data_IF_626530667984
#
_entry.id   IF_626530667984
#
_cell.length_a   1.000
_cell.length_b   1.000
_cell.length_c   1.000
_cell.angle_alpha   90.00
_cell.angle_beta   90.00
_cell.angle_gamma   90.00
#
_symmetry.space_group_name_H-M   'P 1'
#
loop_
_entity.id
_entity.type
_entity.pdbx_description
1 polymer ?
#
# COMPACT_ATOMS: atom_id res chain seq x y z
N UNK A 1 -3.88 -21.54 -13.01
CA UNK A 1 -3.95 -20.51 -12.18
C UNK A 1 -3.94 -20.65 -10.88
N UNK A 2 -3.07 -20.50 -9.89
CA UNK A 2 -2.91 -20.60 -8.31
C UNK A 2 -4.21 -21.05 -8.08
N UNK A 3 -4.39 -21.55 -6.59
CA UNK A 3 -5.90 -22.00 -6.04
C UNK A 3 -6.68 -20.36 -5.73
N UNK A 4 -5.74 -19.44 -5.12
CA UNK A 4 -6.05 -17.75 -5.00
C UNK A 4 -6.08 -17.35 -6.07
N UNK A 5 -5.58 -17.75 -7.24
CA UNK A 5 -5.31 -16.46 -8.59
C UNK A 5 -4.19 -15.60 -8.32
N UNK A 6 -3.26 -16.24 -7.55
CA UNK A 6 -1.97 -14.82 -6.96
C UNK A 6 -1.05 -15.41 -8.19
N UNK A 7 -0.14 -14.48 -8.02
CA UNK A 7 1.27 -14.62 -8.85
C UNK A 7 2.27 -14.57 -7.85
N UNK A 8 3.32 -15.33 -7.27
CA UNK A 8 4.26 -14.65 -6.45
C UNK A 8 5.68 -14.51 -7.00
N UNK A 9 6.01 -13.22 -6.94
CA UNK A 9 7.39 -13.17 -7.59
C UNK A 9 8.06 -12.27 -6.77
N UNK A 10 9.35 -12.95 -6.60
CA UNK A 10 10.27 -12.74 -4.93
C UNK A 10 9.96 -11.87 -3.65
N UNK A 11 8.78 -12.98 -2.84
CA UNK A 11 8.28 -12.66 -1.48
C UNK A 11 7.41 -11.89 -2.19
N UNK A 12 6.51 -11.22 -3.37
CA UNK A 12 5.51 -10.01 -3.15
C UNK A 12 4.41 -11.22 -3.74
N UNK A 13 3.33 -11.24 -3.33
CA UNK A 13 2.31 -11.88 -4.47
C UNK A 13 0.85 -10.53 -4.47
N UNK A 14 0.71 -10.89 -5.67
CA UNK A 14 -0.01 -9.81 -6.40
C UNK A 14 -0.99 -10.63 -7.72
N UNK A 15 -2.18 -10.30 -7.84
CA UNK A 15 -3.09 -10.67 -9.30
C UNK A 15 -2.09 -10.28 -10.23
N UNK A 16 -1.77 -11.65 -11.62
CA UNK A 16 -0.73 -11.32 -12.41
C UNK A 16 -1.75 -9.97 -13.30
N UNK A 17 -3.43 -10.12 -13.52
CA UNK A 17 -3.46 -9.33 -14.21
C UNK A 17 -3.45 -8.09 -13.82
N UNK A 18 -3.47 -7.36 -12.55
CA UNK A 18 -3.42 -6.05 -11.85
C UNK A 18 -1.51 -5.80 -11.99
N UNK A 19 -1.08 -6.90 -11.79
CA UNK A 19 0.69 -6.56 -12.04
C UNK A 19 1.01 -6.11 -13.27
N UNK A 20 0.42 -7.09 -14.41
CA UNK A 20 0.72 -6.44 -15.99
C UNK A 20 0.33 -5.35 -16.41
N UNK A 21 -1.09 -4.55 -15.93
CA UNK A 21 -1.56 -3.91 -15.99
C UNK A 21 -1.46 -1.87 -15.47
N UNK A 22 -0.29 -2.40 -14.04
CA UNK A 22 0.43 -1.54 -13.62
C UNK A 22 1.13 -1.06 -13.89
N UNK A 23 1.93 -2.44 -14.63
CA UNK A 23 3.50 -2.24 -15.21
C UNK A 23 3.64 -1.46 -16.67
N UNK A 24 2.35 -1.26 -17.63
CA UNK A 24 2.22 -0.87 -18.93
C UNK A 24 1.38 -0.17 -19.34
N UNK A 25 0.45 0.55 -18.34
CA UNK A 25 -0.68 1.14 -18.43
C UNK A 25 -0.91 2.27 -17.51
N UNK A 26 -1.01 1.59 -16.43
CA UNK A 26 -1.61 2.69 -15.12
C UNK A 26 -0.91 2.40 -14.10
N UNK A 27 0.11 2.98 -13.87
CA UNK A 27 1.15 2.65 -12.98
C UNK A 27 1.09 3.41 -11.54
N UNK A 28 -0.65 3.78 -11.62
CA UNK A 28 -0.86 4.32 -10.11
C UNK A 28 -2.24 3.45 -9.47
N UNK A 29 -2.44 2.46 -10.75
CA UNK A 29 -3.83 1.23 -10.38
C UNK A 29 -3.48 0.97 -8.91
N UNK A 30 -4.16 0.84 -8.27
CA UNK A 30 -3.98 0.36 -6.46
C UNK A 30 -5.11 -0.75 -6.40
N UNK A 31 -6.09 -1.42 -7.08
CA UNK A 31 -6.64 -2.11 -6.50
C UNK A 31 -7.55 -3.11 -8.29
N UNK A 32 -7.73 -4.35 -7.75
CA UNK A 32 -8.10 -4.95 -9.16
C UNK A 32 -9.81 -4.59 -9.47
N UNK A 33 -10.50 -3.99 -8.70
CA UNK A 33 -11.42 -3.51 -8.68
C UNK A 33 -11.65 -2.50 -9.98
N UNK A 34 -10.64 -1.89 -9.37
CA UNK A 34 -10.37 -0.54 -10.97
C UNK A 34 -10.22 -1.17 -12.14
N UNK A 35 -10.71 -2.31 -11.92
CA UNK A 35 -10.18 -3.00 -14.13
C UNK A 35 -11.47 -4.03 -14.13
N UNK A 36 -11.99 -3.18 -14.87
CA UNK A 36 -13.21 -4.28 -16.05
C UNK A 36 -12.58 -4.44 -17.05
N UNK A 37 -12.50 -6.21 -17.45
CA UNK A 37 -12.31 -6.67 -18.51
C UNK A 37 -13.50 -6.38 -19.56
N UNK A 38 -12.79 -5.92 -20.96
CA UNK A 38 -13.89 -5.72 -22.23
C UNK A 38 -14.62 -6.87 -22.53
N UNK A 39 -15.61 -7.29 -23.21
CA UNK A 39 -16.65 -8.25 -23.74
C UNK A 39 -16.32 -9.24 -24.41
N UNK A 40 -14.82 -8.77 -24.77
CA UNK A 40 -14.61 -10.03 -25.58
C UNK A 40 -13.08 -10.83 -25.39
N UNK A 41 -13.20 -10.46 -23.92
CA UNK A 41 -11.79 -10.74 -23.16
C UNK A 41 -12.93 -12.49 -22.72
N UNK A 42 -11.73 -13.45 -23.52
CA UNK A 42 -12.37 -14.96 -23.16
C UNK A 42 -11.74 -15.37 -21.65
N UNK A 43 -10.88 -14.58 -21.16
CA UNK A 43 -10.09 -15.33 -19.69
C UNK A 43 -9.93 -14.23 -19.40
N UNK A 44 -11.00 -13.79 -19.14
CA UNK A 44 -11.01 -12.37 -17.98
C UNK A 44 -11.17 -13.18 -16.43
N UNK A 45 -10.25 -12.19 -15.67
CA UNK A 45 -9.97 -12.47 -14.45
C UNK A 45 -11.44 -13.46 -13.26
N UNK A 46 -12.62 -12.31 -13.67
CA UNK A 46 -13.65 -12.87 -12.35
C UNK A 46 -14.20 -14.18 -13.55
N UNK A 47 -14.06 -14.26 -14.74
CA UNK A 47 -14.80 -16.10 -14.94
C UNK A 47 -14.21 -17.34 -14.36
N UNK A 48 -13.38 -17.28 -13.07
CA UNK A 48 -12.72 -18.32 -12.63
C UNK A 48 -12.11 -19.22 -13.32
N UNK A 49 -11.70 -19.62 -15.07
CA UNK A 49 -11.14 -20.27 -15.27
C UNK A 49 -9.67 -20.56 -15.02
N UNK A 50 -8.93 -21.85 -15.48
CA UNK A 50 -7.90 -22.28 -14.97
C UNK A 50 -6.62 -21.11 -15.80
N UNK A 51 -7.05 -20.67 -16.58
CA UNK A 51 -6.21 -19.52 -17.68
C UNK A 51 -6.26 -18.20 -17.05
N UNK A 52 -6.01 -17.05 -17.22
CA UNK A 52 -5.97 -15.47 -16.88
C UNK A 52 -5.41 -14.66 -17.81
N UNK A 53 -5.88 -13.84 -18.16
CA UNK A 53 -5.73 -13.33 -19.41
C UNK A 53 -5.31 -11.68 -18.70
N UNK A 54 -3.56 -11.72 -18.95
CA UNK A 54 -3.31 -10.98 -18.42
C UNK A 54 -2.68 -9.28 -18.94
N UNK A 55 -2.94 -9.51 -20.60
CA UNK A 55 -3.31 -8.39 -21.47
C UNK A 55 -3.92 -7.30 -21.06
N UNK A 56 -3.16 -6.47 -20.86
CA UNK A 56 -3.50 -5.39 -20.20
C UNK A 56 -4.54 -4.47 -21.28
N UNK A 57 -4.08 -4.35 -22.59
CA UNK A 57 -5.77 -3.79 -23.27
C UNK A 57 -6.90 -4.71 -23.42
N UNK A 58 -7.11 -5.80 -23.14
CA UNK A 58 -8.25 -6.71 -22.62
C UNK A 58 -8.89 -5.87 -21.29
N UNK A 59 -8.21 -5.29 -20.83
CA UNK A 59 -8.87 -4.28 -18.99
C UNK A 59 -8.82 -2.85 -19.56
N UNK A 60 -10.09 -2.31 -19.17
CA UNK A 60 -10.94 -0.96 -19.31
C UNK A 60 -10.52 -0.36 -17.36
N UNK A 61 -10.16 0.55 -17.22
CA UNK A 61 -10.32 1.16 -15.79
C UNK A 61 -11.57 2.01 -15.93
N UNK A 62 -11.94 1.77 -14.30
CA UNK A 62 -12.93 2.07 -14.13
C UNK A 62 -12.99 3.13 -12.67
N UNK A 63 -13.27 4.01 -12.44
CA UNK A 63 -13.73 4.40 -10.89
C UNK A 63 -14.43 4.02 -10.44
N UNK A 64 -14.27 3.43 -9.17
CA UNK A 64 -14.74 2.65 -7.96
C UNK A 64 -15.41 3.99 -7.03
N UNK A 65 -16.35 4.01 -7.43
CA UNK A 65 -17.33 5.31 -6.73
C UNK A 65 -17.22 4.57 -5.14
N UNK A 66 -16.80 5.38 -4.30
CA UNK A 66 -16.95 5.05 -3.23
C UNK A 66 -18.42 5.33 -2.58
N UNK A 67 -18.36 4.42 -2.31
CA UNK A 67 -20.38 3.97 -1.44
C UNK A 67 -20.42 5.32 -1.02
N UNK A 68 -21.36 6.48 -1.07
CA UNK A 68 -21.73 7.51 -0.70
C UNK A 68 -22.31 7.35 0.76
N UNK A 69 -21.67 7.64 2.11
CA UNK A 69 -21.44 7.80 3.11
C UNK A 69 -22.84 8.78 3.34
N UNK A 70 -23.70 8.07 3.79
CA UNK A 70 -25.33 9.02 4.34
C UNK A 70 -24.72 9.27 5.80
N UNK A 71 -24.03 10.13 6.09
CA UNK A 71 -24.48 10.71 7.23
C UNK A 71 -25.48 11.14 7.29
N UNK A 72 -25.85 10.55 8.51
CA UNK A 72 -27.27 11.38 9.25
C UNK A 72 -26.90 12.67 9.50
N UNK A 73 -27.35 13.39 8.87
CA UNK A 73 -27.46 15.00 9.00
C UNK A 73 -28.66 15.02 10.21
N UNK A 74 -27.90 15.61 11.63
CA UNK A 74 -28.48 15.77 12.63
C UNK A 74 -29.32 17.19 12.13
N UNK A 75 -30.71 17.21 12.09
CA UNK A 75 -31.20 18.75 11.84
C UNK A 75 -31.51 19.17 13.65
N UNK A 76 -31.28 18.46 14.12
CA UNK A 76 -31.38 19.10 15.78
C UNK A 76 -30.14 19.30 16.22
N UNK A 77 -29.54 20.94 15.68
CA UNK A 77 -28.53 21.84 16.32
C UNK A 77 -29.44 22.50 17.63
N UNK A 78 -29.11 22.16 18.91
CA UNK A 78 -29.88 22.87 19.73
C UNK A 78 -29.17 24.30 19.63
N UNK A 79 -29.88 25.55 19.62
CA UNK A 79 -29.53 26.85 19.42
C UNK A 79 -29.01 27.47 20.27
N UNK A 80 -27.96 26.99 20.99
CA UNK A 80 -27.47 26.94 22.39
C UNK A 80 -25.60 26.55 22.04
N UNK A 81 -25.47 26.35 20.95
CA UNK A 81 -23.94 26.44 20.97
C UNK A 81 -23.32 27.84 21.69
N UNK A 82 -22.22 27.50 22.90
CA UNK A 82 -21.55 28.62 23.71
C UNK A 82 -20.91 29.10 22.30
N UNK A 83 -21.21 30.22 22.26
CA UNK A 83 -19.92 31.22 20.78
C UNK A 83 -18.73 31.88 21.65
N UNK A 84 -18.05 29.88 21.92
CA UNK A 84 -16.30 29.95 22.08
C UNK A 84 -15.87 28.81 21.63
N UNK A 85 -16.09 27.95 20.57
CA UNK A 85 -15.29 27.24 19.85
C UNK A 85 -13.52 27.43 19.94
N UNK A 86 -13.76 28.77 20.72
CA UNK A 86 -11.91 28.85 20.72
C UNK A 86 -11.28 27.64 21.58
N UNK A 87 -12.43 27.46 22.88
CA UNK A 87 -11.94 26.78 23.83
C UNK A 87 -11.55 25.06 23.61
N UNK A 88 -12.49 24.82 22.50
CA UNK A 88 -11.97 22.95 22.39
C UNK A 88 -10.92 22.72 21.05
N UNK A 89 -10.63 24.32 20.82
CA UNK A 89 -9.39 24.17 19.62
C UNK A 89 -8.13 23.31 20.12
N UNK A 90 -8.30 23.07 21.84
CA UNK A 90 -6.94 22.90 22.43
C UNK A 90 -7.37 21.48 23.22
N UNK A 91 -8.68 20.88 23.43
CA UNK A 91 -8.64 19.64 23.77
C UNK A 91 -8.50 18.64 23.01
N UNK A 92 -7.69 17.71 23.59
CA UNK A 92 -7.03 16.60 22.95
C UNK A 92 -8.77 15.35 23.19
N UNK A 93 -9.10 14.64 21.89
CA UNK A 93 -10.02 13.86 22.33
C UNK A 93 -10.21 12.98 23.04
N UNK A 94 -10.65 12.45 24.43
CA UNK A 94 -10.59 11.47 25.47
C UNK A 94 -10.30 10.03 25.25
N UNK A 95 -9.96 9.92 23.81
CA UNK A 95 -9.79 8.67 23.24
C UNK A 95 -8.30 8.32 23.16
N UNK A 96 -7.66 9.63 23.28
CA UNK A 96 -6.47 9.78 22.76
C UNK A 96 -5.41 9.97 24.30
N UNK A 97 -4.53 8.57 24.22
CA UNK A 97 -3.61 8.27 25.06
C UNK A 97 -1.93 9.31 24.87
N UNK A 98 -2.11 10.12 25.23
CA UNK A 98 -0.83 11.05 24.93
C UNK A 98 -0.45 11.45 26.24
N UNK A 99 0.99 10.99 26.41
CA UNK A 99 1.86 10.88 27.83
C UNK A 99 1.82 12.29 28.34
N UNK A 100 1.29 12.47 29.34
CA UNK A 100 1.36 13.71 29.90
C UNK A 100 2.51 14.51 30.40
N UNK A 101 2.61 15.84 29.87
CA UNK A 101 3.89 16.59 29.80
C UNK A 101 3.97 17.77 30.01
N UNK A 102 3.04 18.80 30.50
CA UNK A 102 3.05 20.42 30.14
C UNK A 102 3.96 21.14 30.17
N UNK A 103 4.52 22.04 29.71
CA UNK A 103 4.62 23.27 29.65
C UNK A 103 4.20 24.29 28.59
N UNK A 104 4.03 25.70 28.61
CA UNK A 104 3.75 26.69 28.02
C UNK A 104 4.87 27.43 26.78
N UNK A 105 4.69 27.07 25.20
CA UNK A 105 4.89 28.11 25.08
C UNK A 105 6.22 28.68 24.65
N UNK A 106 7.17 28.69 23.83
CA UNK A 106 7.64 30.25 23.19
C UNK A 106 8.15 29.87 21.79
N UNK A 107 7.78 30.47 20.45
CA UNK A 107 8.64 30.19 19.41
C UNK A 107 10.36 30.74 19.80
N UNK A 108 10.89 29.91 18.83
CA UNK A 108 12.50 30.78 18.05
C UNK A 108 12.59 29.11 17.36
N UNK A 109 12.69 29.12 16.32
CA UNK A 109 14.03 28.77 15.11
C UNK A 109 14.32 27.17 15.18
N UNK A 110 13.97 26.59 14.16
CA UNK A 110 14.85 25.46 13.32
C UNK A 110 16.26 25.46 13.74
N UNK A 111 16.54 24.42 14.43
CA UNK A 111 17.48 23.86 13.96
C UNK A 111 17.92 22.40 14.34
N UNK A 112 18.43 21.84 13.27
CA UNK A 112 18.34 20.39 12.89
C UNK A 112 19.43 20.07 13.24
N UNK A 113 19.79 18.77 14.16
CA UNK A 113 20.66 17.65 14.00
C UNK A 113 20.90 16.76 15.28
N UNK A 114 20.31 15.12 14.76
CA UNK A 114 21.34 14.34 15.04
C UNK A 114 20.46 12.98 14.94
N UNK A 115 20.21 12.77 13.59
CA UNK A 115 20.36 11.29 13.29
C UNK A 115 21.77 10.91 12.83
N UNK A 116 22.08 10.10 13.31
CA UNK A 116 23.61 9.51 12.99
C UNK A 116 23.35 9.01 11.32
N UNK A 117 24.40 8.96 10.48
CA UNK A 117 24.24 8.36 9.56
C UNK A 117 24.37 6.96 9.78
N UNK A 118 23.53 6.02 8.70
CA UNK A 118 23.60 4.55 8.91
C UNK A 118 25.53 4.14 8.39
N UNK A 119 25.66 3.38 9.21
CA UNK A 119 27.23 3.08 8.95
C UNK A 119 27.36 2.29 8.06
N UNK A 120 28.50 2.80 6.89
CA UNK A 120 28.99 1.83 5.75
C UNK A 120 30.11 1.13 6.23
N UNK A 121 30.28 0.09 6.36
CA UNK A 121 31.22 -1.30 6.99
C UNK A 121 31.59 -1.58 5.73
N UNK A 122 32.46 -1.40 4.97
CA UNK A 122 33.40 -1.72 4.12
C UNK A 122 34.33 -2.41 4.77
N UNK A 123 33.90 -4.01 4.50
CA UNK A 123 35.14 -4.38 4.56
C UNK A 123 35.61 -5.58 3.45
N UNK A 124 36.44 -5.17 2.24
CA UNK A 124 37.13 -5.87 1.11
C UNK A 124 38.01 -7.00 1.16
N UNK A 125 37.49 -7.99 0.43
CA UNK A 125 38.83 -8.80 -0.06
C UNK A 125 38.85 -10.29 0.88
N UNK A 126 38.72 -11.72 0.54
CA UNK A 126 39.71 -12.48 -0.34
C UNK A 126 39.12 -13.35 -0.94
N UNK A 127 39.57 -13.76 -2.49
CA UNK A 127 39.04 -14.27 -3.40
C UNK A 127 39.97 -16.01 -3.38
N UNK A 128 38.83 -16.80 -2.73
CA UNK A 128 40.29 -18.28 -2.71
C UNK A 128 39.36 -19.14 -3.37
N UNK A 129 40.08 -19.76 -4.60
CA UNK A 129 40.14 -20.76 -4.94
C UNK A 129 39.50 -21.91 -4.17
N UNK A 130 39.08 -23.56 -5.72
CA UNK A 130 38.79 -24.49 -5.64
C UNK A 130 38.23 -25.57 -4.17
N UNK A 131 36.79 -25.53 -4.92
CA UNK A 131 36.28 -27.07 -4.67
C UNK A 131 35.68 -27.62 -5.82
N UNK A 132 35.55 -28.65 -6.37
CA UNK A 132 36.58 -29.94 -5.84
C UNK A 132 35.41 -31.16 -6.82
N UNK A 133 36.69 -31.66 -7.21
CA UNK A 133 36.80 -32.89 -7.99
C UNK A 133 35.18 -33.50 -7.03
N UNK A 134 34.42 -34.16 -7.85
CA UNK A 134 33.42 -35.47 -7.38
C UNK A 134 32.62 -36.10 -8.44
N UNK A 135 32.92 -36.44 -9.54
CA UNK A 135 32.76 -37.81 -10.56
C UNK A 135 32.93 -38.55 -9.35
N UNK A 136 31.17 -39.99 -9.05
CA UNK A 136 31.35 -40.75 -9.03
C UNK A 136 29.75 -41.30 -9.63
N UNK A 137 30.42 -42.46 -10.20
CA UNK A 137 29.60 -43.44 -10.37
C UNK A 137 28.26 -44.05 -10.01
N UNK A 138 27.02 -44.21 -10.41
CA UNK A 138 26.50 -45.55 -9.91
C UNK A 138 25.45 -45.72 -11.28
N UNK A 139 25.64 -46.95 -11.73
CA UNK A 139 24.79 -47.53 -12.64
C UNK A 139 23.87 -48.62 -11.64
#
# INVERSE_FOLDING_TARGET
RSLDGRLQVFHRKGLPHVIYCRLWRWPDLQNHQELQPGDRCEFAFHLKKDEVCVNPYHYTRVDVALPQVLVPRHKDIPDNFPARLDEFSTTIPENTDLPSGSTAINDTVFNASDTPSPGYLSEEGDTTDSQGMGEYLVG
#
